data_IF_482573016336
#
_entry.id   IF_482573016336
#
_cell.length_a   1.000
_cell.length_b   1.000
_cell.length_c   1.000
_cell.angle_alpha   90.00
_cell.angle_beta   90.00
_cell.angle_gamma   90.00
#
_symmetry.space_group_name_H-M   'P 1'
#
loop_
_entity.id
_entity.type
_entity.pdbx_description
1 polymer ?
#
# COMPACT_ATOMS: atom_id res chain seq x y z
N UNK A 1 23.44 2.77 -6.81
CA UNK A 1 22.77 4.34 -6.98
C UNK A 1 22.48 5.53 -6.79
N UNK A 2 22.01 6.24 -6.48
CA UNK A 2 21.43 7.25 -4.98
C UNK A 2 20.45 7.77 -5.87
N UNK A 3 19.58 8.05 -4.68
CA UNK A 3 17.74 8.68 -5.40
C UNK A 3 17.63 8.01 -6.56
N UNK A 4 17.32 6.80 -6.62
CA UNK A 4 16.85 6.02 -7.56
C UNK A 4 15.62 4.80 -6.51
N UNK A 5 14.55 4.99 -7.43
CA UNK A 5 13.37 3.78 -6.73
C UNK A 5 13.51 3.13 -7.87
N UNK A 6 12.46 1.67 -7.36
CA UNK A 6 12.29 1.01 -8.60
C UNK A 6 10.50 1.17 -8.42
N UNK A 7 9.85 0.88 -9.55
CA UNK A 7 8.16 1.24 -9.65
C UNK A 7 7.73 0.05 -10.30
N UNK A 8 6.70 -0.63 -9.61
CA UNK A 8 6.19 -1.59 -10.21
C UNK A 8 4.64 -1.15 -10.27
N UNK A 9 3.70 -1.19 -11.27
CA UNK A 9 2.48 -1.87 -11.26
C UNK A 9 1.46 -2.95 -10.49
N UNK A 10 1.30 -3.22 -9.33
CA UNK A 10 0.93 -4.87 -9.62
C UNK A 10 -0.72 -4.63 -10.11
N UNK A 11 -0.68 -6.57 -10.45
CA UNK A 11 -1.95 -6.80 -11.22
C UNK A 11 -1.75 -6.68 -12.82
N UNK A 12 -0.86 -6.11 -12.99
CA UNK A 12 -0.81 -5.64 -14.50
C UNK A 12 0.34 -4.96 -15.14
N UNK A 13 0.82 -5.27 -16.54
CA UNK A 13 1.74 -4.13 -17.17
C UNK A 13 1.65 -2.50 -17.13
N UNK A 14 1.91 -1.88 -17.55
CA UNK A 14 1.95 -0.64 -17.67
C UNK A 14 2.91 0.10 -18.97
N UNK A 15 2.29 0.82 -19.99
CA UNK A 15 3.03 1.31 -21.34
C UNK A 15 3.82 2.31 -20.79
N UNK A 16 5.23 2.66 -20.83
CA UNK A 16 6.32 3.24 -20.36
C UNK A 16 5.67 4.82 -20.65
N UNK A 17 5.16 5.66 -22.20
CA UNK A 17 4.61 6.91 -21.67
C UNK A 17 3.38 7.12 -21.04
N UNK A 18 2.30 6.18 -20.76
CA UNK A 18 1.68 6.10 -19.59
C UNK A 18 1.91 5.80 -18.75
N UNK A 19 3.08 5.94 -18.23
CA UNK A 19 3.39 5.82 -16.66
C UNK A 19 3.90 6.89 -16.78
N UNK A 20 4.48 7.32 -17.78
CA UNK A 20 5.43 8.53 -17.24
C UNK A 20 4.63 9.75 -17.12
N UNK A 21 3.64 10.20 -17.93
CA UNK A 21 2.86 11.08 -18.03
C UNK A 21 2.08 11.17 -16.59
N UNK A 22 1.75 9.78 -15.96
CA UNK A 22 0.84 9.42 -15.10
C UNK A 22 1.32 10.00 -13.58
N UNK A 23 2.69 9.64 -13.60
CA UNK A 23 3.61 9.65 -12.72
C UNK A 23 3.87 11.28 -12.05
N UNK A 24 4.59 11.99 -13.52
CA UNK A 24 4.95 13.38 -13.51
C UNK A 24 3.57 14.40 -13.27
N UNK A 25 2.66 13.50 -13.25
CA UNK A 25 1.21 14.30 -12.60
C UNK A 25 0.46 14.13 -11.25
N UNK A 26 0.64 13.14 -11.13
CA UNK A 26 0.72 11.92 -9.58
C UNK A 26 1.79 12.77 -8.61
N UNK A 27 3.26 12.68 -8.77
CA UNK A 27 3.83 13.42 -7.73
C UNK A 27 4.34 14.82 -8.01
N UNK A 28 4.55 15.25 -9.02
CA UNK A 28 4.40 16.74 -9.49
C UNK A 28 5.92 16.91 -9.10
N UNK A 29 6.83 16.23 -9.39
CA UNK A 29 8.46 16.17 -9.14
C UNK A 29 8.69 18.02 -9.40
N UNK A 30 9.71 18.52 -8.10
CA UNK A 30 10.22 19.72 -8.28
C UNK A 30 11.17 19.99 -9.47
N UNK A 31 11.94 19.07 -10.10
CA UNK A 31 12.79 19.04 -10.86
C UNK A 31 12.36 18.09 -11.65
N UNK A 32 13.46 18.30 -12.87
CA UNK A 32 13.62 16.91 -14.10
C UNK A 32 13.67 15.58 -13.54
N UNK A 33 13.27 14.22 -14.14
CA UNK A 33 13.47 13.09 -13.33
C UNK A 33 14.15 12.13 -14.70
N UNK A 34 14.35 10.90 -14.83
CA UNK A 34 15.16 9.58 -15.52
C UNK A 34 14.18 8.77 -15.29
N UNK A 35 13.80 7.94 -16.38
CA UNK A 35 12.47 6.98 -16.01
C UNK A 35 13.18 6.02 -16.82
N UNK A 36 13.72 5.11 -16.49
CA UNK A 36 14.14 3.66 -17.67
C UNK A 36 13.13 2.47 -17.59
N UNK A 37 13.09 1.89 -18.26
CA UNK A 37 12.10 0.88 -18.22
C UNK A 37 13.12 -0.10 -18.17
N UNK A 38 12.65 -1.31 -17.48
CA UNK A 38 14.01 -2.44 -17.31
C UNK A 38 13.18 -3.59 -18.05
N UNK A 39 12.50 -5.09 -17.21
CA UNK A 39 12.11 -5.85 -17.53
C UNK A 39 11.21 -6.46 -16.54
N UNK A 40 10.54 -7.26 -17.15
CA UNK A 40 9.08 -7.82 -16.28
C UNK A 40 8.40 -6.39 -16.09
N UNK A 41 8.45 -5.45 -16.37
CA UNK A 41 7.30 -4.22 -16.03
C UNK A 41 7.67 -3.36 -15.02
N UNK A 42 9.10 -3.47 -14.39
CA UNK A 42 9.65 -2.14 -13.54
C UNK A 42 10.71 -1.63 -14.34
N UNK A 43 9.97 -0.01 -13.62
CA UNK A 43 10.92 0.66 -14.14
C UNK A 43 11.96 1.32 -13.20
N UNK A 44 13.16 2.17 -13.22
CA UNK A 44 13.67 2.76 -12.28
C UNK A 44 13.04 4.53 -12.59
N UNK A 45 13.00 4.98 -11.48
CA UNK A 45 12.67 6.44 -11.24
C UNK A 45 13.60 6.84 -10.54
N UNK A 46 14.54 7.82 -11.03
CA UNK A 46 16.05 8.61 -10.85
C UNK A 46 15.27 9.72 -10.51
N UNK A 47 15.40 10.56 -9.24
CA UNK A 47 15.29 11.53 -9.06
C UNK A 47 16.71 12.89 -8.80
N UNK A 48 16.73 14.06 -8.59
CA UNK A 48 17.75 15.01 -8.75
C UNK A 48 17.55 15.93 -7.77
N UNK A 49 16.48 15.66 -6.93
CA UNK A 49 15.63 16.29 -5.56
C UNK A 49 15.72 14.97 -4.97
N UNK A 50 16.13 15.42 -3.78
CA UNK A 50 16.16 14.65 -2.29
C UNK A 50 14.84 14.68 -1.93
N UNK A 51 14.28 15.64 -1.40
CA UNK A 51 13.01 16.04 -1.43
C UNK A 51 11.82 15.48 -1.81
N UNK A 52 11.56 15.01 -3.26
CA UNK A 52 11.15 14.57 -3.98
C UNK A 52 11.21 13.08 -3.89
N UNK A 53 12.68 12.79 -3.71
CA UNK A 53 12.92 11.16 -3.29
C UNK A 53 12.28 10.89 -2.19
N UNK A 54 12.42 11.42 -1.04
CA UNK A 54 11.53 10.94 0.30
C UNK A 54 10.40 11.20 0.56
N UNK A 55 9.71 12.70 -0.19
CA UNK A 55 8.45 12.45 -0.40
C UNK A 55 7.78 11.21 -1.23
N UNK A 56 7.93 10.85 -2.13
CA UNK A 56 7.84 10.04 -2.84
C UNK A 56 7.82 8.60 -2.28
N UNK A 57 8.79 8.44 -1.44
CA UNK A 57 9.04 6.65 -0.64
C UNK A 57 8.02 6.96 1.15
N UNK A 58 8.12 8.09 1.12
CA UNK A 58 7.20 8.62 2.56
C UNK A 58 5.49 8.50 2.25
N UNK A 59 5.08 9.48 0.92
CA UNK A 59 3.77 9.76 1.43
C UNK A 59 2.69 8.80 0.47
N UNK A 60 3.20 7.35 0.07
CA UNK A 60 2.60 6.35 -0.30
C UNK A 60 0.83 6.23 0.01
N UNK A 61 0.42 5.58 0.24
CA UNK A 61 0.52 4.61 -1.19
C UNK A 61 -0.41 5.48 -2.28
N UNK A 62 0.63 5.11 -3.49
CA UNK A 62 0.40 5.39 -5.21
C UNK A 62 -0.62 4.73 -5.97
N UNK A 63 -1.48 5.22 -6.21
CA UNK A 63 -2.63 4.77 -7.27
C UNK A 63 -2.22 5.27 -8.83
N UNK A 64 -2.01 4.19 -9.32
CA UNK A 64 -1.90 4.35 -10.95
C UNK A 64 -2.87 3.56 -11.46
N UNK A 65 -4.19 4.46 -12.48
CA UNK A 65 -5.33 3.82 -13.31
C UNK A 65 -6.11 2.52 -11.84
N UNK A 66 -6.43 2.84 -11.06
CA UNK A 66 -7.02 2.40 -10.25
C UNK A 66 -5.62 0.55 -9.42
N UNK A 67 -4.63 1.07 -10.07
CA UNK A 67 -3.63 -0.16 -9.59
C UNK A 67 -3.03 0.03 -8.78
N UNK A 68 -2.27 -0.34 -7.80
CA UNK A 68 -1.53 -0.10 -6.84
C UNK A 68 0.08 -0.01 -7.45
N UNK A 69 0.78 1.23 -7.65
CA UNK A 69 2.15 1.20 -7.37
C UNK A 69 2.99 0.96 -6.67
N UNK A 70 3.89 -0.04 -6.52
CA UNK A 70 4.98 -0.25 -5.60
C UNK A 70 5.74 0.58 -5.92
N UNK A 71 6.71 1.33 -4.69
CA UNK A 71 7.43 2.44 -5.17
C UNK A 71 8.68 2.01 -3.61
N UNK A 72 9.80 1.15 -3.94
CA UNK A 72 10.97 0.45 -3.02
C UNK A 72 12.35 1.64 -3.73
N UNK A 73 13.12 1.97 -2.78
CA UNK A 73 14.69 2.41 -2.45
C UNK A 73 14.91 1.11 -3.58
N UNK A 74 15.98 1.40 -4.68
CA UNK A 74 16.65 0.48 -5.05
C UNK A 74 17.45 0.11 -4.42
N UNK A 75 17.78 -1.31 -4.52
CA UNK A 75 19.27 -2.03 -3.65
C UNK A 75 20.18 -2.57 -4.94
N UNK A 76 21.43 -3.32 -4.28
CA UNK A 76 21.80 -4.04 -5.05
C UNK A 76 21.05 -5.57 -5.16
N UNK A 77 20.51 -6.06 -4.20
CA UNK A 77 20.10 -6.54 -4.14
C UNK A 77 18.65 -7.17 -4.76
N UNK A 78 18.24 -6.20 -5.74
CA UNK A 78 16.47 -5.99 -6.28
C UNK A 78 17.11 -6.80 -8.06
N UNK A 79 16.13 -8.00 -8.03
CA UNK A 79 16.40 -8.72 -8.93
C UNK A 79 15.52 -8.48 -10.15
N UNK A 80 15.34 -7.66 -11.47
CA UNK A 80 14.74 -7.67 -12.37
C UNK A 80 14.38 -8.44 -13.34
N UNK A 81 14.94 -9.67 -12.66
CA UNK A 81 14.21 -10.86 -13.51
C UNK A 81 12.79 -11.49 -12.96
N UNK A 82 12.54 -10.92 -11.91
CA UNK A 82 11.58 -11.81 -11.29
C UNK A 82 10.09 -11.19 -11.34
N UNK A 83 9.48 -11.62 -12.01
CA UNK A 83 7.73 -11.15 -12.35
C UNK A 83 6.86 -10.39 -11.37
N UNK A 84 7.01 -10.77 -10.05
CA UNK A 84 6.68 -9.67 -9.26
C UNK A 84 7.09 -10.11 -7.71
N UNK A 85 7.55 -8.64 -7.04
CA UNK A 85 8.13 -8.53 -6.10
C UNK A 85 7.24 -9.39 -4.69
N UNK A 86 7.69 -10.29 -4.67
CA UNK A 86 7.50 -11.13 -3.35
C UNK A 86 7.48 -10.28 -2.46
N UNK A 87 8.26 -9.50 -1.67
CA UNK A 87 8.01 -8.75 -0.52
C UNK A 87 7.84 -7.30 -1.07
N UNK A 88 6.58 -6.57 -0.57
CA UNK A 88 6.02 -5.77 -0.96
C UNK A 88 5.85 -4.51 0.03
N UNK A 89 6.00 -3.02 0.02
CA UNK A 89 6.03 -1.72 1.11
C UNK A 89 4.28 -1.83 0.55
N UNK A 90 4.05 -1.68 2.04
CA UNK A 90 2.08 -1.27 1.52
C UNK A 90 1.67 -0.78 2.88
N UNK A 91 0.69 -0.04 2.93
CA UNK A 91 0.37 1.03 4.06
C UNK A 91 -1.33 0.16 4.78
N UNK A 92 -0.57 0.30 6.11
CA UNK A 92 -1.72 -0.23 6.73
C UNK A 92 -2.21 0.69 7.70
N UNK A 93 -3.48 0.66 8.24
CA UNK A 93 -4.28 1.32 9.38
C UNK A 93 -4.64 0.73 10.29
N UNK A 94 -4.81 0.80 11.59
CA UNK A 94 -4.89 0.82 13.08
C UNK A 94 -6.02 1.35 13.46
N UNK A 95 -7.38 0.97 13.09
CA UNK A 95 -8.30 2.33 13.85
C UNK A 95 -8.23 1.98 15.15
N UNK A 96 -7.91 1.16 15.84
CA UNK A 96 -8.23 0.90 17.58
C UNK A 96 -7.08 1.15 18.23
N UNK A 97 -5.85 2.18 17.70
CA UNK A 97 -5.14 2.45 18.07
C UNK A 97 -5.05 4.03 18.44
N UNK A 98 -6.26 4.87 18.47
CA UNK A 98 -6.91 5.79 18.49
C UNK A 98 -7.58 6.26 19.77
N UNK A 99 -6.81 6.28 20.96
CA UNK A 99 -7.37 6.90 22.27
C UNK A 99 -7.76 8.46 22.43
N UNK A 100 -8.77 8.53 21.41
CA UNK A 100 -9.32 9.96 21.24
C UNK A 100 -10.82 9.76 20.69
N UNK A 101 -11.77 10.18 22.04
CA UNK A 101 -12.94 10.39 21.79
C UNK A 101 -13.21 11.33 20.45
N UNK A 102 -12.23 11.69 19.78
CA UNK A 102 -12.38 12.61 18.44
C UNK A 102 -12.74 11.93 17.38
N UNK A 103 -13.79 11.74 16.59
CA UNK A 103 -14.08 10.68 15.65
C UNK A 103 -13.11 10.71 14.64
N UNK A 104 -12.93 9.80 14.33
CA UNK A 104 -11.98 9.16 12.47
C UNK A 104 -10.60 9.70 12.77
N UNK A 105 -9.20 10.25 13.94
CA UNK A 105 -8.18 9.12 13.83
C UNK A 105 -8.09 7.84 13.73
N UNK A 106 -7.03 7.43 13.29
CA UNK A 106 -6.28 5.92 13.11
C UNK A 106 -4.29 6.55 12.95
N UNK A 107 -3.65 5.60 13.79
CA UNK A 107 -2.48 5.60 13.62
C UNK A 107 -2.15 4.57 12.21
N UNK A 108 -1.46 5.11 11.16
CA UNK A 108 -1.28 4.67 9.94
C UNK A 108 0.75 4.35 9.91
N UNK A 109 0.88 2.92 9.36
CA UNK A 109 1.96 2.57 9.57
C UNK A 109 2.41 1.99 7.81
N UNK A 110 3.53 2.23 7.27
CA UNK A 110 4.19 0.83 6.15
C UNK A 110 4.79 0.02 6.34
N UNK A 111 4.41 -1.00 6.21
CA UNK A 111 4.79 -2.30 6.46
C UNK A 111 5.32 -2.64 5.29
N UNK A 112 6.61 -3.75 4.91
CA UNK A 112 6.28 -5.02 4.15
C UNK A 112 5.81 -6.13 4.19
N UNK A 113 4.79 -6.93 2.56
CA UNK A 113 4.04 -7.83 2.83
C UNK A 113 4.50 -8.59 1.97
N UNK A 114 4.21 -9.79 2.51
CA UNK A 114 4.46 -11.09 1.66
C UNK A 114 3.24 -11.32 0.65
N UNK A 115 3.27 -11.11 -0.88
CA UNK A 115 1.92 -11.27 -1.40
C UNK A 115 1.92 -12.94 -1.87
N UNK A 116 3.26 -13.92 -2.05
CA UNK A 116 3.11 -15.22 -2.13
C UNK A 116 2.22 -15.70 -1.04
N UNK A 117 2.20 -15.12 0.37
CA UNK A 117 1.63 -15.66 1.92
C UNK A 117 0.17 -15.06 1.80
N UNK A 118 -0.76 -15.40 2.84
CA UNK A 118 -1.88 -15.06 3.05
C UNK A 118 -1.16 -13.40 4.19
N UNK A 119 -2.35 -12.47 3.24
CA UNK A 119 -2.39 -11.27 4.64
C UNK A 119 -2.69 -11.45 5.84
N UNK A 120 -2.05 -10.60 6.65
CA UNK A 120 -2.10 -10.89 8.27
C UNK A 120 -3.41 -9.88 8.44
N UNK A 121 -4.19 -10.37 9.37
CA UNK A 121 -5.42 -9.43 9.60
C UNK A 121 -5.13 -8.79 10.44
N UNK A 122 -4.55 -9.17 11.33
CA UNK A 122 -4.37 -8.40 13.00
C UNK A 122 -2.74 -8.73 13.44
N UNK A 123 -2.29 -7.85 14.25
CA UNK A 123 -1.01 -7.16 14.92
C UNK A 123 -1.06 -7.53 16.44
N UNK A 124 -0.59 -7.74 16.57
CA UNK A 124 -0.27 -7.79 18.57
C UNK A 124 0.61 -6.51 18.59
N UNK A 125 -0.26 -5.42 19.58
CA UNK A 125 0.10 -4.10 20.24
C UNK A 125 -0.06 -4.09 21.41
N UNK A 126 1.11 -4.16 22.03
CA UNK A 126 1.47 -4.03 23.81
C UNK A 126 0.19 -5.41 24.15
N UNK A 127 0.26 -6.43 23.61
CA UNK A 127 -0.08 -8.19 23.96
C UNK A 127 -1.64 -7.91 23.47
N UNK A 128 -2.37 -6.45 22.87
CA UNK A 128 -3.68 -6.71 22.76
C UNK A 128 -3.64 -6.68 21.09
N UNK A 129 -4.59 -7.82 20.77
CA UNK A 129 -4.79 -7.80 19.40
C UNK A 129 -5.19 -6.56 18.65
N UNK A 130 -4.75 -6.28 17.45
CA UNK A 130 -5.51 -5.05 16.43
C UNK A 130 -5.74 -5.47 14.93
N UNK A 131 -6.94 -5.41 14.33
CA UNK A 131 -7.03 -5.56 13.12
C UNK A 131 -6.27 -4.32 12.46
N UNK A 132 -5.98 -4.94 11.21
CA UNK A 132 -5.43 -3.95 10.36
C UNK A 132 -6.38 -3.71 8.86
N UNK A 133 -6.41 -2.60 8.67
CA UNK A 133 -6.85 -1.81 7.09
C UNK A 133 -6.11 -2.03 6.54
N UNK A 134 -5.44 -2.63 5.28
CA UNK A 134 -4.36 -2.30 3.80
C UNK A 134 -4.59 -1.14 3.06
N UNK A 135 -3.94 0.25 2.99
CA UNK A 135 -4.63 0.50 1.86
C UNK A 135 -4.19 0.71 0.64
N UNK A 136 -4.71 0.44 -0.54
CA UNK A 136 -4.97 -0.09 -1.83
C UNK A 136 -4.37 -0.46 -2.37
N UNK A 137 -4.54 -1.85 -1.38
CA UNK A 137 -4.10 -2.86 -2.20
C UNK A 137 -5.57 -3.87 -3.10
N UNK A 138 -5.84 -3.54 -4.48
CA UNK A 138 -6.61 -3.86 -5.26
C UNK A 138 -7.08 -4.86 -5.51
N UNK A 139 -6.76 -6.01 -4.90
CA UNK A 139 -7.26 -7.35 -5.46
C UNK A 139 -6.79 -8.34 -4.46
N UNK A 140 -7.90 -8.77 -3.56
CA UNK A 140 -7.27 -9.83 -2.67
C UNK A 140 -8.61 -10.68 -2.46
N UNK A 141 -8.32 -11.87 -2.50
CA UNK A 141 -9.07 -12.72 -2.30
C UNK A 141 -9.11 -13.39 -1.15
N UNK A 142 -10.53 -13.28 0.13
CA UNK A 142 -11.17 -12.94 1.32
C UNK A 142 -11.16 -14.97 1.34
N UNK A 143 -11.21 -15.50 0.53
CA UNK A 143 -11.44 -16.98 0.61
C UNK A 143 -9.68 -17.24 0.83
N UNK A 144 -8.79 -16.94 0.82
CA UNK A 144 -7.30 -17.52 0.99
C UNK A 144 -6.96 -16.46 1.53
N UNK A 145 -7.27 -15.21 1.70
CA UNK A 145 -6.54 -13.87 2.29
C UNK A 145 -5.17 -13.51 1.43
N UNK A 146 -4.85 -13.98 0.27
CA UNK A 146 -4.14 -13.88 -0.69
C UNK A 146 -4.31 -12.68 -1.22
N UNK A 147 -3.28 -11.93 -1.87
CA UNK A 147 -3.09 -10.90 -2.97
C UNK A 147 -3.59 -11.67 -4.26
N UNK A 148 -4.81 -11.73 -5.03
CA UNK A 148 -4.67 -12.75 -6.53
C UNK A 148 -6.24 -12.02 -6.94
N UNK A 149 -6.65 -13.19 -7.72
CA UNK A 149 -7.46 -12.77 -8.15
C UNK A 149 -9.46 -12.49 -7.52
N UNK A 150 -9.89 -11.49 -8.08
CA UNK A 150 -11.10 -11.04 -7.43
C UNK A 150 -11.90 -11.83 -7.33
N UNK A 151 -12.86 -11.70 -6.18
CA UNK A 151 -13.87 -12.55 -5.55
C UNK A 151 -14.53 -13.50 -6.51
N UNK A 152 -14.74 -12.84 -7.50
CA UNK A 152 -15.93 -13.60 -8.87
C UNK A 152 -15.05 -14.69 -10.07
N UNK A 153 -13.67 -14.48 -8.97
CA UNK A 153 -13.17 -15.41 -10.21
C UNK A 153 -12.33 -16.32 -9.14
N UNK A 154 -12.80 -16.49 -8.09
CA UNK A 154 -12.37 -17.54 -7.24
C UNK A 154 -12.21 -18.92 -7.81
N UNK A 155 -11.67 -19.89 -7.71
CA UNK A 155 -11.94 -21.03 -7.97
C UNK A 155 -12.40 -22.03 -6.76
N UNK A 156 -13.51 -21.70 -6.21
CA UNK A 156 -13.47 -22.34 -4.96
C UNK A 156 -13.76 -23.55 -4.59
N UNK A 157 -13.24 -24.43 -4.06
CA UNK A 157 -13.46 -25.86 -3.31
C UNK A 157 -13.10 -25.65 -1.74
N UNK A 158 -14.32 -26.23 -1.27
CA UNK A 158 -14.44 -26.20 0.39
C UNK A 158 -13.98 -27.50 0.75
N UNK A 159 -13.10 -28.22 1.65
CA UNK A 159 -13.22 -28.12 3.17
C UNK A 159 -11.95 -28.46 3.54
N UNK A 160 -11.67 -28.40 4.88
CA UNK A 160 -11.35 -28.75 6.25
C UNK A 160 -10.80 -28.49 7.00
N UNK A 161 -11.03 -28.70 8.49
CA UNK A 161 -11.54 -28.43 9.54
C UNK A 161 -10.53 -28.27 10.31
N UNK A 162 -10.35 -27.53 11.84
CA UNK A 162 -9.57 -27.45 13.06
C UNK A 162 -7.72 -26.69 13.20
N UNK A 163 -8.05 -26.07 14.25
CA UNK A 163 -7.85 -25.49 15.49
C UNK A 163 -6.27 -24.79 15.66
N UNK A 164 -6.27 -23.70 15.83
CA UNK A 164 -5.48 -22.72 16.76
C UNK A 164 -3.90 -21.98 16.43
N UNK A 165 -4.28 -21.21 17.00
CA UNK A 165 -2.78 -20.54 17.24
C UNK A 165 -1.85 -19.74 16.43
N UNK A 166 -2.29 -18.32 16.16
CA UNK A 166 -1.03 -17.32 15.33
C UNK A 166 0.03 -16.92 15.90
N UNK A 167 1.27 -16.76 15.50
CA UNK A 167 2.26 -16.16 16.15
C UNK A 167 2.76 -14.82 14.94
N UNK A 168 2.36 -14.28 15.44
CA UNK A 168 2.87 -12.91 14.68
C UNK A 168 3.79 -12.27 14.93
N UNK A 169 4.85 -12.21 13.94
CA UNK A 169 6.11 -12.34 14.08
C UNK A 169 6.46 -10.69 13.71
N UNK A 170 5.85 -9.65 14.12
CA UNK A 170 6.93 -8.35 13.31
C UNK A 170 8.48 -8.49 14.05
N UNK A 171 9.18 -9.15 12.66
CA UNK A 171 10.57 -8.98 12.87
C UNK A 171 11.13 -7.38 12.45
N UNK A 172 11.66 -6.59 13.50
CA UNK A 172 12.58 -5.62 12.97
C UNK A 172 13.69 -5.99 12.63
N UNK A 173 13.85 -6.09 11.37
CA UNK A 173 15.26 -6.39 10.67
C UNK A 173 16.24 -4.33 10.71
N UNK A 174 17.39 -5.02 11.17
CA UNK A 174 17.75 -3.99 11.45
C UNK A 174 17.92 -2.33 10.86
N UNK A 175 17.30 -2.78 9.63
CA UNK A 175 16.93 -1.22 9.11
C UNK A 175 15.65 -0.80 9.06
N UNK A 176 14.58 -0.71 10.53
CA UNK A 176 13.72 -0.17 11.00
C UNK A 176 12.59 -0.71 9.67
N UNK A 177 12.33 -2.04 9.34
CA UNK A 177 11.28 -2.46 8.23
C UNK A 177 10.80 -3.46 9.23
N UNK A 178 9.41 -3.18 9.46
CA UNK A 178 8.65 -4.08 9.81
C UNK A 178 7.78 -5.11 8.44
N UNK A 179 8.10 -6.55 8.57
CA UNK A 179 7.76 -7.74 7.53
C UNK A 179 6.95 -8.10 8.20
N UNK A 180 5.54 -8.19 8.09
CA UNK A 180 4.07 -8.61 8.17
C UNK A 180 4.10 -10.08 7.45
N UNK A 181 4.02 -11.55 8.21
CA UNK A 181 3.80 -12.39 7.38
C UNK A 181 3.45 -13.55 8.19
N UNK A 182 2.44 -14.04 7.90
CA UNK A 182 1.89 -15.67 8.56
C UNK A 182 3.26 -16.49 8.77
N UNK A 183 3.42 -16.88 9.45
CA UNK A 183 4.38 -18.03 9.92
C UNK A 183 3.23 -18.91 10.14
N UNK A 184 3.69 -20.62 9.38
CA UNK A 184 3.17 -21.56 9.32
C UNK A 184 2.24 -22.11 10.43
N UNK A 185 1.08 -22.09 10.03
CA UNK A 185 0.19 -22.55 10.91
C UNK A 185 -1.50 -22.66 10.10
N UNK A 186 -1.61 -23.81 9.21
CA UNK A 186 -3.11 -23.65 8.59
C UNK A 186 -4.22 -23.86 9.75
N UNK A 187 -4.36 -22.26 9.69
CA UNK A 187 -5.87 -22.08 10.25
C UNK A 187 -7.52 -21.82 9.96
N UNK A 188 -8.33 -22.27 11.12
CA UNK A 188 -9.88 -22.13 10.29
C UNK A 188 -9.88 -20.84 10.59
N UNK A 189 -10.73 -20.24 9.19
CA UNK A 189 -10.92 -18.99 9.02
C UNK A 189 -10.70 -17.74 9.89
N UNK A 190 -9.27 -17.15 9.86
CA UNK A 190 -8.76 -16.25 9.52
C UNK A 190 -10.00 -15.27 8.84
N UNK A 191 -10.68 -14.58 9.73
CA UNK A 191 -11.90 -13.90 9.23
C UNK A 191 -11.94 -12.89 7.95
N UNK A 192 -11.03 -12.96 6.77
CA UNK A 192 -10.54 -12.09 5.93
C UNK A 192 -11.96 -11.91 5.63
N UNK A 193 -12.12 -10.26 4.96
CA UNK A 193 -12.95 -9.74 4.61
C UNK A 193 -12.98 -8.42 4.04
N UNK A 194 -14.12 -7.65 3.58
CA UNK A 194 -13.87 -6.47 2.66
C UNK A 194 -13.33 -5.39 3.77
N UNK A 195 -13.80 -5.46 4.89
CA UNK A 195 -12.83 -4.78 6.02
C UNK A 195 -11.97 -5.13 5.96
N UNK A 196 -10.35 -5.61 5.40
CA UNK A 196 -8.94 -5.67 5.43
C UNK A 196 -8.84 -4.51 4.10
N UNK A 197 -9.67 -3.81 3.36
CA UNK A 197 -9.38 -2.97 2.05
C UNK A 197 -10.53 -1.61 2.55
N UNK A 198 -9.34 -0.59 2.69
CA UNK A 198 -9.68 0.73 2.79
C UNK A 198 -10.06 1.17 1.34
N UNK A 199 -11.73 1.67 1.09
CA UNK A 199 -12.41 1.81 -0.20
C UNK A 199 -12.01 3.74 0.00
N UNK A 200 -11.39 3.98 -0.61
CA UNK A 200 -11.34 5.58 -0.86
C UNK A 200 -12.83 6.01 -1.32
N UNK A 201 -13.66 6.71 -1.30
CA UNK A 201 -14.91 7.14 -0.55
C UNK A 201 -14.65 8.37 -2.23
N UNK A 202 -14.83 7.99 -3.49
CA UNK A 202 -14.73 8.68 -4.35
C UNK A 202 -15.83 9.91 -4.32
N UNK A 203 -15.02 11.18 -4.09
CA UNK A 203 -16.25 11.97 -4.18
C UNK A 203 -16.83 12.19 -5.53
N UNK A 204 -17.86 11.56 -5.80
CA UNK A 204 -19.00 11.40 -6.76
C UNK A 204 -19.35 12.84 -6.50
N UNK A 205 -18.85 13.80 -7.38
CA UNK A 205 -19.62 15.54 -7.63
C UNK A 205 -21.17 15.18 -7.72
N UNK A 206 -22.05 15.75 -7.05
CA UNK A 206 -23.20 15.62 -7.71
C UNK A 206 -23.59 16.59 -8.87
N UNK A 207 -23.27 15.82 -9.82
CA UNK A 207 -23.77 16.62 -11.29
C UNK A 207 -25.07 17.18 -11.34
N UNK A 208 -25.15 18.89 -11.24
CA UNK A 208 -26.36 18.99 -11.84
C UNK A 208 -27.61 20.03 -10.80
N UNK A 209 -27.21 21.42 -10.48
CA UNK A 209 -28.42 22.21 -11.12
C UNK A 209 -27.87 23.75 -10.86
N UNK A 210 -27.90 24.76 -11.53
CA UNK A 210 -27.58 25.93 -12.24
C UNK A 210 -27.42 26.93 -10.92
N UNK A 211 -26.59 27.67 -11.02
CA UNK A 211 -26.86 29.34 -10.65
C UNK A 211 -25.68 30.14 -10.12
N UNK A 212 -25.50 31.22 -10.61
CA UNK A 212 -24.53 32.69 -10.28
C UNK A 212 -23.28 32.37 -9.47
N UNK A 213 -22.12 33.50 -9.94
CA UNK A 213 -21.25 33.54 -9.73
C UNK A 213 -20.73 34.23 -8.28
N UNK A 214 -19.19 33.63 -7.61
CA UNK A 214 -18.62 34.00 -6.69
C UNK A 214 -17.34 33.74 -6.91
N UNK A 215 -16.47 34.45 -7.26
CA UNK A 215 -15.09 34.53 -7.05
C UNK A 215 -14.62 34.23 -5.24
N UNK A 216 -14.07 33.51 -5.27
CA UNK A 216 -13.22 33.19 -3.91
C UNK A 216 -12.03 32.83 -3.90
N UNK A 217 -11.45 33.19 -3.40
CA UNK A 217 -9.65 33.32 -3.07
C UNK A 217 -9.46 31.98 -2.25
N UNK A 218 -7.65 31.68 -2.90
CA UNK A 218 -7.62 31.08 -2.21
C UNK A 218 -7.53 29.88 -0.89
N UNK A 219 -6.64 29.00 -0.67
CA UNK A 219 -5.88 28.51 0.37
C UNK A 219 -7.34 27.35 0.83
N UNK A 220 -6.98 25.76 0.91
CA UNK A 220 -6.26 25.53 2.22
C UNK A 220 -6.18 23.58 1.83
N UNK A 221 -5.11 23.65 1.28
CA UNK A 221 -4.60 22.31 1.36
C UNK A 221 -4.77 21.65 2.78
N UNK A 222 -5.45 20.98 2.86
CA UNK A 222 -5.57 19.82 4.34
C UNK A 222 -4.44 18.73 4.48
N UNK A 223 -3.64 18.74 5.42
CA UNK A 223 -2.60 18.58 5.73
C UNK A 223 -3.04 16.75 5.60
N UNK A 224 -3.36 15.88 5.83
CA UNK A 224 -3.38 14.57 6.00
C UNK A 224 -3.39 14.47 7.79
N UNK A 225 -4.70 13.82 7.99
CA UNK A 225 -4.99 13.98 9.15
C UNK A 225 -4.80 12.41 10.21
N UNK A 226 -2.88 12.49 10.13
CA UNK A 226 -2.75 11.19 10.32
C UNK A 226 -1.46 10.89 11.13
N UNK A 227 -1.38 10.06 12.30
CA UNK A 227 -0.17 10.23 12.69
C UNK A 227 0.83 9.16 11.67
N UNK A 228 2.14 9.29 11.03
CA UNK A 228 2.92 8.38 11.32
C UNK A 228 4.13 7.84 12.22
N UNK A 229 3.48 6.73 12.64
CA UNK A 229 4.63 5.79 13.24
C UNK A 229 6.01 5.63 12.75
N UNK A 230 6.75 6.37 12.70
CA UNK A 230 8.44 6.15 11.95
C UNK A 230 8.94 5.94 13.69
N UNK A 231 9.38 4.23 13.83
CA UNK A 231 9.73 3.65 14.62
C UNK A 231 11.40 4.39 14.38
N UNK A 232 11.69 5.29 15.17
CA UNK A 232 12.86 5.93 15.03
C UNK A 232 13.61 5.42 16.72
N UNK A 233 15.08 5.03 16.22
CA UNK A 233 15.67 4.93 17.50
C UNK A 233 16.81 6.32 17.65
#
# INVERSE_FOLDING_TARGET
MAMTVVIKLLGRNIGFLSLQDKISNLWRPSMSFHLMDIENGYFLFKFHSKEDYDKVLSQGPWIVFGQYLTVQSWSKDFDPARPYPSLVKSWIRLPSLSDSRATGKFARMAVFINLDKPLVSQILISGVPQRIEYESLSIVCFAYGRYDHGKDLCPSTKTDTVKEGELIVATGNGNNAIVLETVGGETESANFGPWMLVEKKSRRNPRGNRGFGAEIKGNNFSEPRYIILNYAN
#
